data_IF_486566279966
#
_entry.id   IF_486566279966
#
_cell.length_a   1.000
_cell.length_b   1.000
_cell.length_c   1.000
_cell.angle_alpha   90.00
_cell.angle_beta   90.00
_cell.angle_gamma   90.00
#
_symmetry.space_group_name_H-M   'P 1'
#
loop_
_entity.id
_entity.type
_entity.pdbx_description
1 polymer ?
#
# COMPACT_ATOMS: atom_id res chain seq x y z
N UNK A 1 9.10 -2.66 -29.31
CA UNK A 1 8.67 -4.05 -28.91
C UNK A 1 10.56 -4.56 -28.62
N UNK A 2 11.40 -3.72 -28.92
CA UNK A 2 12.86 -4.48 -28.03
C UNK A 2 13.69 -3.61 -27.39
N UNK A 3 12.78 -2.73 -26.58
CA UNK A 3 13.13 -1.72 -25.86
C UNK A 3 12.62 -2.41 -24.36
N UNK A 4 11.64 -2.79 -23.76
CA UNK A 4 10.66 -3.22 -23.23
C UNK A 4 11.94 -4.36 -22.47
N UNK A 5 11.82 -5.10 -23.29
CA UNK A 5 12.64 -6.63 -22.78
C UNK A 5 14.07 -6.26 -22.68
N UNK A 6 14.55 -5.71 -23.33
CA UNK A 6 15.72 -5.17 -23.41
C UNK A 6 16.12 -4.80 -22.07
N UNK A 7 15.72 -3.68 -21.29
CA UNK A 7 15.76 -3.34 -20.16
C UNK A 7 15.85 -4.29 -19.05
N UNK A 8 14.86 -4.79 -19.20
CA UNK A 8 15.04 -6.17 -17.95
C UNK A 8 15.74 -7.27 -18.20
N UNK A 9 16.14 -7.54 -19.32
CA UNK A 9 16.66 -9.17 -19.90
C UNK A 9 18.26 -8.19 -20.30
N UNK A 10 18.87 -7.41 -20.25
CA UNK A 10 20.29 -7.23 -20.18
C UNK A 10 20.53 -6.58 -18.39
N UNK A 11 19.64 -6.20 -17.73
CA UNK A 11 20.32 -5.82 -16.43
C UNK A 11 20.48 -7.12 -15.19
N UNK A 12 19.82 -8.50 -15.85
CA UNK A 12 20.25 -9.92 -14.84
C UNK A 12 21.28 -10.30 -14.75
N UNK A 13 22.81 -9.71 -14.56
CA UNK A 13 24.00 -10.28 -14.14
C UNK A 13 24.90 -9.33 -14.00
N UNK A 14 25.36 -9.76 -12.83
CA UNK A 14 26.15 -9.06 -12.23
C UNK A 14 25.53 -7.71 -11.24
N UNK A 15 25.63 -7.32 -10.52
CA UNK A 15 26.51 -7.05 -9.12
C UNK A 15 26.88 -8.08 -7.98
N UNK A 16 27.71 -7.47 -8.09
CA UNK A 16 28.57 -8.59 -6.80
C UNK A 16 28.35 -8.01 -5.40
N UNK A 17 28.86 -8.72 -4.33
CA UNK A 17 28.45 -9.09 -2.76
C UNK A 17 29.45 -7.74 -2.61
N UNK A 18 28.80 -6.51 -1.88
CA UNK A 18 29.17 -5.66 -1.33
C UNK A 18 29.39 -6.14 0.36
N UNK A 19 30.25 -6.13 0.80
CA UNK A 19 30.17 -6.45 2.25
C UNK A 19 30.03 -5.05 2.25
N UNK A 20 28.37 -4.78 2.91
CA UNK A 20 27.85 -3.14 3.74
C UNK A 20 28.28 -3.92 5.10
N UNK A 21 29.05 -3.71 6.57
CA UNK A 21 28.67 -3.63 7.56
C UNK A 21 26.77 -2.85 7.56
N UNK A 22 26.25 -4.36 7.84
CA UNK A 22 25.05 -4.21 8.53
C UNK A 22 24.56 -2.46 8.93
N UNK A 23 23.64 -1.79 8.76
CA UNK A 23 23.19 -0.21 9.73
C UNK A 23 22.22 -1.49 10.83
N UNK A 24 22.67 -0.46 11.72
CA UNK A 24 21.65 -1.22 13.24
C UNK A 24 20.33 -1.04 12.76
N UNK A 25 19.45 -1.67 13.18
CA UNK A 25 17.75 -1.60 12.82
C UNK A 25 17.32 -0.34 13.60
N UNK A 26 16.93 0.39 13.16
CA UNK A 26 16.44 1.56 13.12
C UNK A 26 14.98 1.44 13.91
N UNK A 27 14.64 2.51 14.52
CA UNK A 27 13.48 2.07 15.53
C UNK A 27 12.37 2.19 14.59
N UNK A 28 11.03 1.60 14.83
CA UNK A 28 10.09 1.62 14.00
C UNK A 28 9.42 3.28 14.18
N UNK A 29 9.21 3.57 12.90
CA UNK A 29 9.01 4.90 12.83
C UNK A 29 7.12 5.01 12.37
N UNK A 30 6.22 5.90 12.43
CA UNK A 30 4.77 5.67 11.53
C UNK A 30 5.27 7.04 10.92
N UNK A 31 5.37 6.82 9.79
CA UNK A 31 4.93 7.99 8.88
C UNK A 31 2.96 7.92 8.60
N UNK A 32 3.06 9.51 7.96
CA UNK A 32 1.57 10.06 8.56
C UNK A 32 1.59 11.11 7.42
N UNK A 33 0.01 11.27 6.81
CA UNK A 33 -0.17 12.37 6.40
C UNK A 33 -1.06 13.46 7.57
N UNK A 34 -0.69 14.46 7.92
CA UNK A 34 -1.22 15.22 8.23
C UNK A 34 -1.16 16.85 7.88
N UNK A 35 -1.25 18.16 8.53
CA UNK A 35 -2.00 19.56 8.06
C UNK A 35 -0.89 20.14 8.85
N UNK A 36 -0.16 20.81 8.10
CA UNK A 36 0.44 22.14 8.53
C UNK A 36 -0.24 23.89 9.00
N UNK A 37 0.36 24.49 9.59
CA UNK A 37 -0.35 25.72 10.38
C UNK A 37 -1.24 26.57 9.48
N UNK A 38 -0.86 26.16 8.01
CA UNK A 38 -2.06 27.26 6.73
C UNK A 38 -2.80 25.77 6.69
N UNK A 39 -2.78 24.34 6.82
CA UNK A 39 -3.87 23.73 6.21
C UNK A 39 -3.68 23.20 5.17
N UNK A 40 -1.99 23.16 4.73
CA UNK A 40 -1.65 22.21 3.30
C UNK A 40 -1.56 20.93 4.10
N UNK A 41 -1.65 19.81 3.52
CA UNK A 41 -1.29 18.47 3.56
C UNK A 41 0.50 18.37 3.36
N UNK A 42 0.48 17.77 4.48
CA UNK A 42 2.38 17.18 4.68
C UNK A 42 2.70 16.22 4.94
N UNK A 43 4.10 15.53 4.93
CA UNK A 43 4.29 14.26 5.12
C UNK A 43 4.82 14.63 6.62
N UNK A 44 4.69 13.48 7.82
CA UNK A 44 4.89 14.27 9.36
C UNK A 44 5.83 12.37 9.56
N UNK A 45 6.73 12.79 10.25
CA UNK A 45 7.14 10.98 11.06
C UNK A 45 6.99 11.32 12.04
N UNK A 46 7.00 10.09 13.17
CA UNK A 46 6.62 10.10 14.40
C UNK A 46 7.52 8.79 14.76
N UNK A 47 8.67 8.79 15.60
CA UNK A 47 9.12 7.87 16.19
C UNK A 47 8.53 7.06 17.05
N UNK A 48 8.28 5.91 17.06
CA UNK A 48 7.68 4.80 17.93
C UNK A 48 8.97 4.10 19.13
N UNK A 49 8.67 4.44 20.56
CA UNK A 49 9.54 3.77 21.47
C UNK A 49 8.84 3.18 22.26
N UNK A 50 9.46 2.46 23.26
CA UNK A 50 8.80 1.59 24.36
C UNK A 50 8.87 2.24 26.03
N UNK A 51 7.66 2.37 26.78
CA UNK A 51 8.98 2.16 28.38
C UNK A 51 9.40 0.79 29.30
N UNK A 52 9.85 0.87 30.03
CA UNK A 52 10.05 -0.46 30.55
C UNK A 52 9.23 -1.65 31.16
N UNK A 53 8.34 -1.37 30.69
CA UNK A 53 6.84 -1.91 30.64
C UNK A 53 6.15 -2.40 29.63
N UNK A 54 6.90 -2.44 28.58
CA UNK A 54 6.85 -2.53 27.16
C UNK A 54 5.67 -1.80 26.60
N UNK A 55 5.25 -0.45 27.00
CA UNK A 55 3.87 0.10 26.61
C UNK A 55 4.45 1.68 25.51
N UNK A 56 4.11 1.86 24.78
CA UNK A 56 4.30 2.43 23.46
C UNK A 56 4.13 3.86 23.83
N UNK A 57 5.25 4.58 23.85
CA UNK A 57 6.07 5.71 24.00
C UNK A 57 6.13 6.44 22.38
N UNK A 58 5.16 7.93 21.77
CA UNK A 58 5.35 8.07 20.93
C UNK A 58 6.06 8.82 20.78
N UNK A 59 7.40 9.11 20.38
CA UNK A 59 7.95 10.71 20.49
C UNK A 59 7.85 11.58 19.53
N UNK A 60 8.48 12.57 19.62
CA UNK A 60 8.10 14.34 19.00
C UNK A 60 7.72 13.74 17.21
N UNK A 61 6.83 14.75 17.34
CA UNK A 61 6.35 14.64 15.66
C UNK A 61 7.11 15.40 15.14
N UNK A 62 7.55 15.19 13.84
CA UNK A 62 8.41 16.36 12.92
C UNK A 62 8.28 15.93 11.45
N UNK A 63 7.98 17.58 11.16
CA UNK A 63 7.92 17.68 9.48
C UNK A 63 8.89 17.15 8.62
N UNK A 64 7.99 16.39 7.70
CA UNK A 64 8.98 16.03 6.55
C UNK A 64 8.91 16.59 5.52
N UNK A 65 7.56 17.42 4.74
CA UNK A 65 8.00 18.02 3.94
C UNK A 65 7.75 19.21 4.16
N UNK A 66 7.52 20.20 2.92
CA UNK A 66 7.31 21.54 3.40
C UNK A 66 7.11 22.27 1.82
N UNK A 67 5.79 20.88 1.49
CA UNK A 67 5.50 21.76 -0.13
C UNK A 67 4.44 22.74 -0.20
N UNK A 68 4.78 24.07 -0.78
CA UNK A 68 3.64 25.23 -0.98
C UNK A 68 2.49 24.80 -2.00
N UNK A 69 3.11 23.98 -2.93
CA UNK A 69 2.27 23.65 -4.19
C UNK A 69 0.98 22.35 -3.95
N UNK A 70 1.01 21.62 -2.39
CA UNK A 70 0.15 20.27 -2.31
C UNK A 70 0.90 19.45 -1.99
N UNK A 71 1.32 18.20 -1.12
CA UNK A 71 1.52 17.07 -1.49
C UNK A 71 -0.08 16.64 -1.66
N UNK A 72 0.15 15.32 -2.32
CA UNK A 72 -0.25 14.30 -2.81
C UNK A 72 -0.67 12.81 -2.51
N UNK A 73 0.63 12.24 -2.57
CA UNK A 73 0.84 10.73 -1.90
C UNK A 73 1.87 10.30 -1.88
N UNK A 74 2.49 9.07 -1.44
CA UNK A 74 3.73 8.72 -0.88
C UNK A 74 4.06 7.40 -0.78
N UNK A 75 5.36 6.92 -0.92
CA UNK A 75 5.43 5.64 -0.70
C UNK A 75 6.68 5.31 0.27
N UNK A 76 7.15 4.67 1.10
CA UNK A 76 8.45 4.15 1.50
C UNK A 76 9.28 3.25 1.09
N UNK A 77 10.18 3.61 0.52
CA UNK A 77 10.79 2.47 -0.08
C UNK A 77 10.98 1.60 1.32
N UNK A 78 11.13 -0.02 0.86
CA UNK A 78 11.35 -1.32 1.55
C UNK A 78 12.43 -1.14 2.48
N UNK A 79 13.68 -0.94 2.64
CA UNK A 79 14.97 -1.02 3.45
C UNK A 79 14.07 0.57 4.58
N UNK A 80 13.51 1.23 4.14
CA UNK A 80 13.24 2.57 4.81
C UNK A 80 13.81 4.08 4.93
N UNK A 81 14.95 3.60 3.98
CA UNK A 81 15.91 5.01 4.01
C UNK A 81 15.51 5.99 2.47
N UNK A 82 14.23 5.62 1.85
CA UNK A 82 14.04 6.46 0.98
C UNK A 82 12.70 6.98 0.80
N UNK A 83 12.14 8.15 1.07
CA UNK A 83 10.33 8.28 1.13
C UNK A 83 10.46 8.68 -0.36
N UNK A 84 9.54 8.62 -1.44
CA UNK A 84 9.18 8.78 -2.59
C UNK A 84 8.12 9.66 -2.39
N UNK A 85 7.56 10.80 -2.98
CA UNK A 85 6.45 11.45 -2.83
C UNK A 85 6.05 12.26 -3.99
N UNK A 86 4.90 12.49 -4.51
CA UNK A 86 3.94 13.42 -5.51
C UNK A 86 3.99 14.81 -4.71
N UNK A 87 3.99 15.87 -5.78
CA UNK A 87 3.73 17.50 -4.92
C UNK A 87 3.88 18.11 -6.31
N UNK A 88 2.60 19.14 -6.51
CA UNK A 88 2.25 19.93 -7.68
C UNK A 88 3.81 20.46 -8.02
N UNK A 89 4.26 20.86 -9.37
CA UNK A 89 5.11 21.13 -9.89
C UNK A 89 3.94 23.26 -10.43
N UNK A 90 4.61 23.76 -10.37
CA UNK A 90 4.26 25.42 -10.32
C UNK A 90 3.74 25.33 -12.20
N UNK A 91 3.44 25.02 -12.71
CA UNK A 91 2.98 24.36 -14.35
C UNK A 91 1.93 23.59 -13.66
N UNK A 92 1.39 23.39 -13.16
CA UNK A 92 0.04 22.85 -12.25
C UNK A 92 0.34 20.81 -13.42
N UNK A 93 1.25 20.50 -13.19
CA UNK A 93 1.63 19.01 -13.57
C UNK A 93 2.09 18.60 -11.85
N UNK A 94 2.63 17.40 -11.87
CA UNK A 94 3.24 17.40 -10.40
C UNK A 94 4.57 15.92 -10.84
N UNK A 95 5.19 16.59 -10.07
CA UNK A 95 6.61 15.47 -9.94
C UNK A 95 6.74 14.77 -9.31
N UNK A 96 7.67 13.43 -8.70
CA UNK A 96 8.28 12.94 -7.87
C UNK A 96 9.30 13.24 -7.20
N UNK A 97 9.50 13.05 -6.15
CA UNK A 97 10.30 14.08 -5.15
C UNK A 97 10.87 12.95 -4.30
N UNK A 98 11.90 13.04 -3.52
CA UNK A 98 12.66 12.25 -2.93
C UNK A 98 13.07 13.02 -1.63
N UNK A 99 12.89 11.86 -0.05
CA UNK A 99 13.40 12.83 1.09
C UNK A 99 14.36 11.00 1.69
N UNK A 100 15.48 11.83 1.68
CA UNK A 100 16.39 10.88 2.70
C UNK A 100 15.72 10.74 4.29
N UNK A 101 15.36 9.60 4.58
CA UNK A 101 14.79 9.17 5.68
C UNK A 101 14.98 9.33 6.92
N UNK A 102 16.75 9.41 7.21
CA UNK A 102 17.35 9.62 8.42
C UNK A 102 17.58 11.45 8.55
N UNK A 103 18.54 11.64 7.49
CA UNK A 103 18.57 13.22 7.37
C UNK A 103 17.46 14.31 6.88
N UNK A 104 16.66 13.48 6.81
CA UNK A 104 15.38 14.71 6.06
C UNK A 104 15.69 15.58 4.69
N UNK A 105 17.06 15.42 4.19
CA UNK A 105 16.83 16.18 2.70
C UNK A 105 16.45 15.40 1.93
N UNK A 106 15.94 16.79 0.88
CA UNK A 106 14.72 16.31 -0.10
C UNK A 106 15.64 16.74 -1.39
N UNK A 107 14.96 16.02 -2.53
CA UNK A 107 15.60 16.49 -4.28
C UNK A 107 14.23 15.78 -5.22
N UNK A 108 14.82 16.57 -6.13
CA UNK A 108 13.84 15.94 -7.21
C UNK A 108 14.24 14.68 -8.03
N UNK A 109 13.58 13.67 -7.83
CA UNK A 109 13.93 12.45 -8.49
C UNK A 109 13.18 12.13 -9.83
N UNK A 110 12.16 12.65 -10.49
CA UNK A 110 11.70 12.79 -11.95
C UNK A 110 11.10 14.06 -12.10
N UNK A 111 11.68 14.80 -12.64
CA UNK A 111 10.71 15.69 -13.33
C UNK A 111 9.55 15.32 -14.18
N UNK A 112 8.32 15.33 -14.69
CA UNK A 112 7.27 14.77 -15.25
C UNK A 112 6.15 15.47 -16.09
N UNK A 113 6.90 17.21 -16.33
CA UNK A 113 6.45 18.25 -16.62
C UNK A 113 6.09 18.20 -18.38
N UNK A 114 4.94 18.09 -19.00
CA UNK A 114 3.76 18.60 -18.76
C UNK A 114 2.86 17.74 -17.63
N UNK A 115 3.43 16.23 -17.42
CA UNK A 115 2.41 15.48 -17.32
C UNK A 115 1.81 15.22 -15.02
N UNK A 116 1.36 14.98 -14.84
CA UNK A 116 1.22 14.66 -13.54
C UNK A 116 1.34 13.16 -13.62
N UNK A 117 2.79 13.11 -12.36
CA UNK A 117 3.08 11.63 -12.17
C UNK A 117 2.60 11.90 -10.28
N UNK A 118 2.14 10.52 -10.11
CA UNK A 118 1.77 10.46 -8.43
C UNK A 118 1.52 8.11 -8.56
N UNK A 119 0.95 8.34 -7.49
CA UNK A 119 0.61 6.67 -6.93
C UNK A 119 2.06 6.10 -6.98
N UNK A 120 3.37 5.97 -6.45
CA UNK A 120 4.34 5.57 -6.86
C UNK A 120 4.32 4.31 -5.29
N UNK A 121 5.10 3.19 -6.10
CA UNK A 121 5.47 1.78 -5.92
C UNK A 121 5.98 0.57 -5.91
N UNK A 122 6.77 1.00 -4.40
CA UNK A 122 8.16 0.14 -4.84
C UNK A 122 7.98 -1.11 -5.32
N UNK A 123 9.01 -1.91 -6.24
CA UNK A 123 9.31 -3.36 -6.05
C UNK A 123 10.18 -3.86 -5.11
N UNK A 124 9.95 -4.88 -4.35
CA UNK A 124 10.34 -5.24 -3.13
C UNK A 124 11.56 -5.21 -2.56
N UNK A 125 12.54 -5.23 -4.19
CA UNK A 125 14.14 -5.18 -3.79
C UNK A 125 14.76 -3.83 -3.85
N UNK A 126 13.46 -2.64 -3.57
CA UNK A 126 13.60 -0.93 -3.49
C UNK A 126 14.29 -1.07 -4.85
N UNK A 127 14.42 -1.46 -6.15
CA UNK A 127 15.67 -1.26 -6.92
C UNK A 127 14.38 -0.60 -8.11
N UNK A 128 13.09 -0.50 -8.00
CA UNK A 128 12.66 -0.24 -9.30
C UNK A 128 11.00 0.73 -8.14
N UNK A 129 10.86 1.72 -8.80
CA UNK A 129 9.62 2.43 -8.36
C UNK A 129 8.30 2.35 -9.50
N UNK A 130 7.20 1.93 -9.43
CA UNK A 130 6.57 2.29 -10.39
C UNK A 130 5.20 3.41 -9.98
N UNK A 131 5.07 3.81 -10.79
CA UNK A 131 4.32 4.91 -10.44
C UNK A 131 3.13 4.89 -11.74
N UNK A 132 2.15 6.26 -11.70
CA UNK A 132 1.03 6.21 -12.64
C UNK A 132 1.14 8.07 -13.34
N UNK A 133 1.02 8.46 -14.21
CA UNK A 133 1.35 9.50 -15.63
C UNK A 133 0.14 9.76 -15.69
N UNK A 134 -0.37 10.55 -15.50
CA UNK A 134 -1.63 11.37 -16.44
C UNK A 134 -0.91 12.88 -17.64
N UNK A 135 -1.41 12.75 -18.73
CA UNK A 135 -1.09 14.11 -19.17
C UNK A 135 -2.10 14.77 -18.93
N UNK A 136 -1.51 16.07 -19.08
CA UNK A 136 -2.10 17.19 -18.88
C UNK A 136 -2.91 17.21 -20.15
N UNK A 137 -3.74 17.67 -20.82
CA UNK A 137 -4.24 18.35 -21.99
C UNK A 137 -4.25 19.70 -21.72
N UNK A 138 -3.18 20.09 -22.84
CA UNK A 138 -3.14 21.85 -22.83
C UNK A 138 -4.32 22.41 -23.44
N UNK A 139 -5.51 21.71 -23.47
CA UNK A 139 -6.42 21.89 -24.29
C UNK A 139 -8.07 22.26 -23.10
N UNK A 140 -7.44 23.24 -22.62
CA UNK A 140 -8.74 23.85 -22.00
C UNK A 140 -9.63 23.03 -21.33
N UNK A 141 -9.98 21.78 -21.02
CA UNK A 141 -10.75 21.07 -20.63
C UNK A 141 -10.15 19.88 -19.42
N UNK A 142 -10.81 20.01 -18.10
CA UNK A 142 -10.73 19.89 -16.75
C UNK A 142 -11.16 18.01 -16.67
N UNK A 143 -10.50 17.26 -17.46
CA UNK A 143 -10.26 16.12 -17.78
C UNK A 143 -8.78 15.49 -17.43
N UNK A 144 -8.63 15.31 -16.82
CA UNK A 144 -7.50 14.52 -16.34
C UNK A 144 -7.61 12.82 -17.45
N UNK A 145 -6.58 13.24 -18.15
CA UNK A 145 -6.48 11.76 -19.09
C UNK A 145 -6.24 10.69 -17.95
N UNK A 146 -6.79 9.47 -18.47
CA UNK A 146 -6.89 8.25 -17.40
C UNK A 146 -5.21 8.20 -17.55
N UNK A 147 -4.69 7.41 -15.85
CA UNK A 147 -3.38 7.52 -15.74
C UNK A 147 -2.94 6.39 -16.62
N UNK A 148 -2.18 5.55 -16.45
CA UNK A 148 -0.91 4.85 -17.36
C UNK A 148 0.27 4.33 -16.36
N UNK A 149 0.33 2.78 -15.44
CA UNK A 149 1.75 2.65 -15.25
C UNK A 149 3.09 2.57 -15.63
N UNK A 150 4.14 3.29 -15.22
CA UNK A 150 5.45 3.25 -15.82
C UNK A 150 6.46 3.14 -14.87
N UNK A 151 7.54 2.91 -14.78
CA UNK A 151 8.10 2.40 -14.16
C UNK A 151 10.01 2.97 -14.39
N UNK A 152 10.38 3.46 -12.87
CA UNK A 152 11.42 3.87 -13.24
C UNK A 152 12.58 2.73 -12.43
N UNK A 153 13.77 3.09 -12.61
CA UNK A 153 14.92 2.33 -11.89
C UNK A 153 15.46 3.51 -11.22
N UNK A 154 15.43 3.34 -9.97
CA UNK A 154 16.02 4.35 -9.22
C UNK A 154 17.47 5.14 -9.19
N UNK A 155 18.72 4.03 -9.11
CA UNK A 155 19.63 3.95 -9.45
C UNK A 155 20.12 4.78 -10.73
N UNK A 156 19.64 4.56 -11.92
CA UNK A 156 19.91 4.58 -13.43
C UNK A 156 19.13 5.75 -13.92
N UNK A 157 17.91 6.27 -13.42
CA UNK A 157 17.10 7.32 -13.47
C UNK A 157 16.49 7.22 -15.07
N UNK A 158 16.43 5.55 -15.35
CA UNK A 158 16.04 5.21 -16.61
C UNK A 158 14.16 5.08 -16.39
N UNK A 159 13.73 5.73 -17.45
CA UNK A 159 11.81 5.10 -17.53
C UNK A 159 11.26 4.72 -18.74
N UNK A 160 10.38 3.80 -18.42
CA UNK A 160 9.51 3.17 -19.34
C UNK A 160 8.21 3.16 -19.22
N UNK A 161 7.03 2.95 -20.22
CA UNK A 161 5.66 2.40 -19.89
C UNK A 161 5.73 0.64 -19.57
N UNK A 162 5.21 0.99 -18.39
CA UNK A 162 5.14 -0.82 -17.98
C UNK A 162 3.99 -1.48 -19.02
N UNK A 163 3.48 -1.08 -19.63
CA UNK A 163 2.09 -1.59 -20.32
C UNK A 163 2.52 -1.17 -21.73
N UNK A 164 2.47 -2.75 -23.26
CA UNK A 164 2.95 -2.35 -23.79
C UNK A 164 1.98 -1.83 -25.36
N UNK A 165 0.79 -2.04 -24.88
CA UNK A 165 -0.10 -0.89 -25.09
C UNK A 165 -0.66 0.23 -24.45
N UNK A 166 -0.69 1.57 -25.52
CA UNK A 166 -0.55 2.51 -24.94
C UNK A 166 -2.27 2.57 -24.94
N UNK A 167 -3.40 2.56 -25.29
CA UNK A 167 -4.75 2.15 -25.19
C UNK A 167 -5.23 1.65 -23.34
N UNK A 168 -4.51 0.77 -23.50
CA UNK A 168 -4.30 -0.18 -22.13
C UNK A 168 -3.84 1.28 -20.91
N UNK A 169 -4.88 1.35 -19.74
CA UNK A 169 -4.93 2.23 -19.05
C UNK A 169 -5.11 1.37 -17.59
N UNK A 170 -4.76 1.98 -16.65
CA UNK A 170 -4.24 1.47 -15.24
C UNK A 170 -3.54 2.13 -14.05
N UNK A 171 -3.55 1.87 -13.07
CA UNK A 171 -3.01 2.76 -12.00
C UNK A 171 -2.94 2.05 -10.79
N UNK A 172 -1.92 2.20 -9.70
CA UNK A 172 -2.42 2.03 -8.39
C UNK A 172 -1.71 0.21 -8.24
N UNK A 173 -0.41 0.16 -8.78
CA UNK A 173 1.07 -0.64 -8.86
C UNK A 173 0.91 -1.56 -7.69
N UNK A 174 1.29 -2.49 -7.93
CA UNK A 174 1.23 -3.85 -6.70
C UNK A 174 2.49 -4.73 -7.15
N UNK A 175 3.48 -4.91 -6.07
CA UNK A 175 4.85 -5.62 -6.89
C UNK A 175 4.11 -6.76 -6.11
N UNK A 176 4.46 -8.27 -6.90
CA UNK A 176 4.69 -9.61 -6.02
C UNK A 176 6.42 -9.74 -5.58
N UNK A 177 6.81 -10.41 -4.18
CA UNK A 177 7.86 -10.36 -3.57
C UNK A 177 8.92 -11.23 -4.50
N UNK A 178 8.72 -11.62 -5.35
CA UNK A 178 9.88 -12.05 -6.06
C UNK A 178 10.28 -10.95 -7.74
N UNK A 179 8.91 -10.29 -7.73
CA UNK A 179 9.60 -9.14 -8.74
C UNK A 179 9.00 -9.40 -9.62
N UNK A 180 8.67 -10.77 -10.58
CA UNK A 180 8.25 -10.82 -11.76
C UNK A 180 6.64 -10.63 -11.89
N UNK A 181 6.05 -10.40 -11.23
CA UNK A 181 4.90 -9.78 -11.01
C UNK A 181 4.10 -8.50 -10.73
N UNK A 182 3.64 -7.85 -11.72
CA UNK A 182 2.62 -6.79 -11.05
C UNK A 182 1.10 -6.41 -11.17
N UNK A 183 0.42 -6.46 -10.48
CA UNK A 183 -0.96 -6.37 -10.16
C UNK A 183 -1.22 -4.61 -10.43
N UNK A 184 -2.20 -4.42 -11.15
CA UNK A 184 -3.06 -2.73 -11.49
C UNK A 184 -4.15 -2.83 -11.39
N UNK A 185 -4.53 -1.82 -10.83
CA UNK A 185 -6.20 -1.53 -10.92
C UNK A 185 -6.32 -0.92 -12.94
N UNK A 186 -7.34 -1.57 -13.42
CA UNK A 186 -7.95 -1.07 -14.77
C UNK A 186 -8.76 0.07 -14.68
N UNK A 187 -8.98 1.45 -15.06
CA UNK A 187 -9.62 1.94 -15.66
C UNK A 187 -11.16 2.15 -16.23
N UNK A 188 -12.27 1.87 -15.18
CA UNK A 188 -13.40 1.53 -15.36
C UNK A 188 -14.07 0.58 -14.51
N UNK A 189 -14.02 -1.01 -14.83
CA UNK A 189 -15.12 -1.74 -13.90
C UNK A 189 -14.31 -2.28 -12.62
N UNK A 190 -13.18 -1.99 -12.24
CA UNK A 190 -12.68 -2.25 -10.86
C UNK A 190 -11.85 -3.79 -11.03
N UNK A 191 -11.85 -3.71 -12.15
CA UNK A 191 -11.04 -4.81 -12.77
C UNK A 191 -9.58 -4.76 -12.66
N UNK A 192 -8.66 -6.39 -12.17
CA UNK A 192 -7.34 -6.37 -11.78
C UNK A 192 -6.35 -6.67 -13.08
N UNK A 193 -5.31 -5.98 -13.50
CA UNK A 193 -4.60 -6.46 -14.27
C UNK A 193 -3.53 -7.12 -14.11
N UNK A 194 -2.98 -8.20 -14.19
CA UNK A 194 -1.67 -8.97 -13.86
C UNK A 194 -0.78 -8.97 -15.07
N UNK A 195 0.22 -8.20 -15.13
CA UNK A 195 1.41 -8.37 -15.29
C UNK A 195 2.55 -9.01 -15.43
N UNK A 196 2.88 -9.90 -15.65
CA UNK A 196 4.42 -10.34 -15.98
C UNK A 196 5.49 -9.83 -16.51
N UNK A 197 6.55 -9.39 -15.53
CA UNK A 197 7.44 -8.80 -16.44
C UNK A 197 8.48 -9.47 -16.85
N UNK A 198 8.62 -10.68 -17.24
CA UNK A 198 9.60 -11.98 -17.87
C UNK A 198 8.86 -11.51 -18.88
N UNK A 199 7.49 -11.87 -19.52
CA UNK A 199 7.20 -12.17 -21.05
C UNK A 199 6.40 -10.97 -21.37
N UNK A 200 6.05 -9.89 -20.31
CA UNK A 200 4.91 -9.38 -20.88
C UNK A 200 3.93 -9.58 -21.25
N UNK A 201 3.13 -10.95 -20.64
CA UNK A 201 1.48 -11.50 -20.52
C UNK A 201 0.95 -10.63 -19.99
N UNK A 202 -0.22 -10.57 -20.12
CA UNK A 202 -1.26 -9.74 -19.46
C UNK A 202 -2.34 -10.92 -19.07
N UNK A 203 -2.67 -11.09 -17.51
CA UNK A 203 -4.35 -11.59 -17.33
C UNK A 203 -5.25 -10.43 -16.65
N UNK A 204 -6.43 -10.63 -16.54
CA UNK A 204 -7.01 -9.72 -16.06
C UNK A 204 -8.07 -10.88 -15.14
N UNK A 205 -8.59 -10.28 -13.96
CA UNK A 205 -9.64 -10.60 -12.70
C UNK A 205 -10.97 -9.57 -13.32
N UNK A 206 -11.74 -10.69 -13.72
CA UNK A 206 -12.81 -9.67 -14.10
C UNK A 206 -13.86 -8.94 -13.03
N UNK A 207 -13.76 -9.66 -12.00
CA UNK A 207 -14.95 -9.33 -10.60
C UNK A 207 -14.38 -8.65 -9.58
N UNK A 208 -13.34 -7.88 -9.85
CA UNK A 208 -12.25 -7.19 -8.71
C UNK A 208 -13.48 -6.13 -8.34
N UNK A 209 -13.31 -5.11 -7.16
CA UNK A 209 -14.36 -4.06 -6.88
C UNK A 209 -13.29 -2.77 -6.64
N UNK A 210 -12.06 -2.83 -7.55
CA UNK A 210 -11.41 -1.56 -7.45
C UNK A 210 -10.47 -1.56 -6.48
N UNK A 211 -10.46 -2.22 -5.61
CA UNK A 211 -9.05 -2.15 -4.40
C UNK A 211 -7.99 -2.87 -4.86
N UNK A 212 -6.85 -2.31 -4.63
CA UNK A 212 -5.48 -2.91 -4.68
C UNK A 212 -5.30 -4.39 -4.39
N UNK A 213 -4.55 -5.48 -5.13
CA UNK A 213 -4.41 -6.53 -4.08
C UNK A 213 -3.30 -6.46 -3.13
N UNK A 214 -3.08 -7.12 -2.43
CA UNK A 214 -2.02 -7.77 -1.40
C UNK A 214 -1.10 -8.92 -1.71
N UNK A 215 -0.35 -8.79 -1.75
CA UNK A 215 1.04 -9.98 -2.18
C UNK A 215 1.27 -10.58 -1.21
N UNK A 216 1.78 -12.07 -0.90
CA UNK A 216 1.86 -12.57 0.69
C UNK A 216 3.56 -12.30 -0.14
N UNK A 217 4.06 -11.90 1.43
CA UNK A 217 5.73 -11.71 1.34
C UNK A 217 6.61 -12.39 0.71
N UNK A 218 6.81 -13.78 0.78
CA UNK A 218 7.49 -14.88 -0.05
C UNK A 218 6.99 -15.28 -1.26
N UNK A 219 5.78 -15.72 -1.35
CA UNK A 219 5.01 -16.25 -2.20
C UNK A 219 4.52 -15.29 -3.46
N UNK A 220 4.50 -16.01 -4.41
CA UNK A 220 3.90 -15.44 -5.73
C UNK A 220 2.23 -15.79 -5.22
N UNK A 221 1.43 -15.53 -4.25
CA UNK A 221 0.48 -15.44 -4.07
C UNK A 221 -0.12 -14.24 -3.81
N UNK A 222 -1.33 -13.99 -4.09
CA UNK A 222 -2.00 -12.55 -3.20
C UNK A 222 -3.53 -12.74 -3.06
N UNK A 223 -3.92 -11.95 -2.21
CA UNK A 223 -5.29 -11.79 -1.10
C UNK A 223 -5.82 -10.13 -2.31
N UNK A 224 -7.04 -11.01 -2.32
CA UNK A 224 -7.71 -9.24 -3.24
C UNK A 224 -9.78 -9.57 -2.94
N UNK A 225 -10.36 -8.50 -2.70
CA UNK A 225 -11.66 -8.42 -2.17
C UNK A 225 -12.07 -9.18 -3.91
N UNK A 226 -13.79 -10.20 -3.92
CA UNK A 226 -14.49 -10.10 -5.18
C UNK A 226 -15.70 -9.82 -4.78
N UNK A 227 -16.53 -9.18 -5.72
CA UNK A 227 -17.91 -9.15 -5.69
C UNK A 227 -18.36 -10.33 -5.30
N UNK A 228 -19.24 -11.31 -4.23
CA UNK A 228 -19.86 -12.44 -4.36
C UNK A 228 -21.61 -12.27 -4.54
N UNK A 229 -22.66 -13.76 -4.82
CA UNK A 229 -23.65 -13.41 -4.01
C UNK A 229 -24.20 -14.66 -3.58
N UNK A 230 -24.42 -13.91 -2.74
CA UNK A 230 -24.39 -15.27 -1.57
C UNK A 230 -26.15 -14.95 -0.83
N UNK A 231 -27.01 -15.73 -1.52
CA UNK A 231 -28.49 -15.62 -1.50
C UNK A 231 -28.45 -14.77 -2.07
N UNK A 232 -29.69 -13.57 -1.54
CA UNK A 232 -30.40 -12.39 -2.24
C UNK A 232 -29.20 -11.06 -1.60
N UNK A 233 -27.97 -11.42 -0.81
CA UNK A 233 -27.42 -9.91 -0.59
C UNK A 233 -26.20 -10.23 -1.95
N UNK A 234 -25.54 -8.91 -1.97
CA UNK A 234 -24.08 -8.75 -2.44
C UNK A 234 -23.17 -8.76 -1.43
N UNK A 235 -21.67 -9.43 -1.65
CA UNK A 235 -21.10 -9.53 -0.31
C UNK A 235 -19.27 -9.57 -1.13
N UNK A 236 -18.88 -9.40 0.04
CA UNK A 236 -17.40 -9.07 -0.40
C UNK A 236 -16.54 -10.19 0.15
N UNK A 237 -16.11 -11.23 -0.77
CA UNK A 237 -15.45 -12.14 -0.05
C UNK A 237 -13.67 -12.13 -0.53
N UNK A 238 -12.74 -12.01 0.39
CA UNK A 238 -11.56 -12.04 0.83
C UNK A 238 -10.76 -13.47 -0.08
N UNK A 239 -10.47 -13.11 -1.27
CA UNK A 239 -9.66 -14.47 -2.12
C UNK A 239 -8.45 -14.23 -2.03
N UNK A 240 -7.66 -15.78 -1.67
CA UNK A 240 -6.45 -15.78 -2.16
C UNK A 240 -6.37 -16.61 -3.70
N UNK A 241 -5.30 -15.98 -3.86
CA UNK A 241 -5.12 -16.12 -5.66
C UNK A 241 -3.94 -16.25 -5.87
N UNK A 242 -3.38 -17.09 -6.83
CA UNK A 242 -2.20 -17.25 -7.65
C UNK A 242 -2.12 -17.01 -9.36
N UNK A 243 -1.21 -15.80 -10.35
CA UNK A 243 -0.82 -15.55 -11.30
C UNK A 243 -0.43 -16.79 -12.05
N UNK A 244 -0.49 -17.90 -11.54
CA UNK A 244 -0.23 -19.22 -12.30
C UNK A 244 -1.13 -19.78 -12.40
N UNK A 245 -2.01 -19.65 -11.42
CA UNK A 245 -3.17 -20.84 -11.04
C UNK A 245 -4.52 -20.15 -11.19
N UNK A 246 -5.75 -20.80 -11.99
CA UNK A 246 -6.93 -20.08 -11.85
C UNK A 246 -7.74 -20.60 -11.06
N UNK A 247 -7.09 -21.27 -9.80
CA UNK A 247 -7.93 -21.38 -8.43
C UNK A 247 -8.18 -20.48 -8.14
N UNK A 248 -8.72 -20.31 -7.35
CA UNK A 248 -8.81 -19.17 -5.97
C UNK A 248 -9.65 -19.96 -4.38
N UNK A 249 -8.64 -19.27 -3.64
CA UNK A 249 -9.41 -19.73 -2.21
C UNK A 249 -10.50 -18.80 -1.51
N UNK A 250 -11.40 -18.93 -1.62
CA UNK A 250 -12.12 -18.12 -0.86
C UNK A 250 -12.29 -17.73 1.49
N UNK A 251 -11.42 -17.68 1.52
CA UNK A 251 -10.95 -17.32 2.65
C UNK A 251 -12.01 -16.44 3.88
N UNK A 252 -12.98 -16.16 3.45
CA UNK A 252 -14.49 -15.70 4.01
C UNK A 252 -15.29 -16.18 4.45
N UNK A 253 -15.26 -17.54 3.68
CA UNK A 253 -16.25 -18.80 3.74
C UNK A 253 -17.49 -18.62 2.30
N UNK A 254 -17.86 -19.50 1.75
CA UNK A 254 -18.54 -19.36 1.20
C UNK A 254 -20.11 -19.14 1.09
N UNK A 255 -20.51 -19.43 2.57
CA UNK A 255 -21.85 -18.31 2.82
C UNK A 255 -21.65 -17.47 3.94
N UNK A 256 -20.86 -16.61 3.83
CA UNK A 256 -20.74 -15.35 4.90
C UNK A 256 -21.54 -14.81 4.35
N UNK A 257 -21.65 -13.97 5.22
CA UNK A 257 -22.61 -12.32 4.96
C UNK A 257 -21.54 -11.34 5.63
N UNK A 258 -20.72 -11.23 4.68
CA UNK A 258 -19.64 -10.06 5.07
C UNK A 258 -18.84 -9.53 3.94
N UNK A 259 -18.99 -8.05 4.22
CA UNK A 259 -17.56 -7.19 3.56
C UNK A 259 -16.00 -6.88 3.61
N UNK A 260 -15.79 -8.27 3.50
CA UNK A 260 -14.49 -8.00 3.38
C UNK A 260 -13.48 -7.44 2.58
N UNK A 261 -12.70 -6.51 2.94
CA UNK A 261 -11.63 -5.86 1.95
C UNK A 261 -10.42 -5.25 2.77
N UNK A 262 -9.51 -4.59 1.42
CA UNK A 262 -7.88 -4.13 2.53
C UNK A 262 -7.17 -4.77 3.08
N UNK A 263 -6.78 -6.42 2.95
CA UNK A 263 -6.47 -7.13 3.09
C UNK A 263 -5.03 -6.82 3.68
N UNK A 264 -4.04 -7.52 4.49
CA UNK A 264 -2.56 -6.76 4.37
C UNK A 264 -1.73 -8.22 5.15
N UNK A 265 -0.63 -8.95 4.75
CA UNK A 265 -0.07 -9.67 5.32
C UNK A 265 0.79 -9.19 6.17
N UNK A 266 1.11 -9.56 7.53
CA UNK A 266 2.12 -9.75 8.15
C UNK A 266 3.26 -10.12 7.54
N UNK A 267 4.64 -9.90 8.13
CA UNK A 267 6.05 -10.11 7.28
C UNK A 267 6.01 -11.11 7.32
N UNK A 268 6.07 -12.17 7.91
CA UNK A 268 6.16 -13.61 8.22
C UNK A 268 5.58 -14.50 7.13
N UNK A 269 4.07 -13.96 6.76
CA UNK A 269 3.41 -13.98 5.80
C UNK A 269 1.88 -15.50 6.19
N UNK A 270 2.37 -15.51 7.85
CA UNK A 270 1.68 -16.28 8.33
C UNK A 270 -0.27 -15.77 8.58
N UNK A 271 -0.29 -14.53 9.07
CA UNK A 271 -1.33 -13.76 9.32
C UNK A 271 -1.70 -12.72 8.46
N UNK A 272 -2.82 -12.53 8.51
CA UNK A 272 -3.57 -11.49 7.17
C UNK A 272 -4.86 -10.65 8.43
N UNK A 273 -4.56 -9.49 8.12
CA UNK A 273 -4.99 -8.52 8.78
C UNK A 273 -6.13 -8.12 8.11
N UNK A 274 -7.03 -7.51 7.89
CA UNK A 274 -8.25 -7.08 7.35
C UNK A 274 -9.33 -6.27 7.93
N UNK A 275 -9.79 -5.75 6.32
CA UNK A 275 -11.26 -5.09 7.08
C UNK A 275 -12.34 -5.78 7.11
N UNK A 276 -13.22 -6.54 8.38
CA UNK A 276 -14.32 -6.61 7.92
C UNK A 276 -15.65 -5.95 8.36
N UNK A 277 -16.79 -5.69 7.07
CA UNK A 277 -18.33 -5.48 7.79
C UNK A 277 -19.01 -6.66 8.19
N UNK A 278 -19.57 -7.21 9.05
CA UNK A 278 -20.64 -8.11 8.99
C UNK A 278 -21.62 -7.72 8.75
N UNK A 279 -22.47 -7.52 7.89
CA UNK A 279 -24.32 -7.66 6.95
C UNK A 279 -24.97 -8.11 8.17
N UNK A 280 -24.84 -9.14 8.60
CA UNK A 280 -26.05 -9.58 9.64
C UNK A 280 -25.83 -10.06 11.18
N UNK A 281 -26.37 -10.60 11.98
CA UNK A 281 -26.30 -11.34 13.76
C UNK A 281 -25.74 -9.59 14.42
N UNK A 282 -25.37 -9.76 15.85
CA UNK A 282 -25.00 -9.56 16.47
C UNK A 282 -23.83 -8.62 16.46
N UNK A 283 -22.88 -8.70 15.74
CA UNK A 283 -21.66 -7.69 15.88
C UNK A 283 -21.76 -6.46 14.40
N UNK A 284 -22.82 -6.61 13.95
CA UNK A 284 -23.20 -5.64 12.88
C UNK A 284 -22.80 -3.94 13.05
N UNK A 285 -21.77 -3.61 12.42
CA UNK A 285 -21.54 -2.33 12.93
C UNK A 285 -21.81 -1.16 11.59
N UNK A 286 -21.93 -0.43 11.58
CA UNK A 286 -22.40 0.48 10.78
C UNK A 286 -20.61 0.93 9.77
N UNK A 287 -19.83 1.52 10.00
CA UNK A 287 -18.20 1.06 9.98
C UNK A 287 -18.04 -0.14 10.01
N UNK A 288 -16.24 -0.82 8.89
CA UNK A 288 -15.79 -1.96 9.44
C UNK A 288 -14.82 -1.72 10.31
N UNK A 289 -14.45 -3.29 11.16
CA UNK A 289 -14.01 -3.36 11.94
C UNK A 289 -12.35 -4.21 11.57
N UNK A 290 -11.23 -3.90 12.20
CA UNK A 290 -10.00 -4.86 12.01
C UNK A 290 -10.39 -6.60 12.48
N UNK A 291 -9.76 -7.20 11.93
CA UNK A 291 -10.10 -8.57 12.09
C UNK A 291 -8.40 -9.64 11.58
N UNK A 292 -7.90 -10.13 12.04
CA UNK A 292 -7.16 -10.73 11.77
C UNK A 292 -7.59 -12.15 11.53
N UNK A 293 -7.18 -13.22 10.89
CA UNK A 293 -6.91 -14.48 10.25
C UNK A 293 -5.32 -14.81 10.04
N UNK A 294 -5.49 -16.14 10.58
CA UNK A 294 -4.20 -17.30 10.32
C UNK A 294 -4.21 -17.80 9.00
N UNK A 295 -3.48 -17.85 7.86
CA UNK A 295 -3.60 -18.47 6.55
C UNK A 295 -3.88 -20.12 6.94
N UNK A 296 -4.86 -20.79 6.11
CA UNK A 296 -4.83 -21.99 6.37
C UNK A 296 -3.33 -22.76 5.16
N UNK A 297 -2.78 -23.40 6.56
CA UNK A 297 -1.80 -24.55 5.91
C UNK A 297 -2.38 -25.71 5.07
N UNK A 298 -2.12 -25.16 3.59
CA UNK A 298 -2.94 -26.10 2.37
C UNK A 298 -4.33 -26.08 2.17
N UNK A 299 -5.34 -27.05 1.81
CA UNK A 299 -6.11 -27.16 1.58
C UNK A 299 -7.97 -26.93 2.69
N UNK A 300 -7.47 -26.88 4.18
CA UNK A 300 -8.35 -26.75 5.34
C UNK A 300 -8.68 -25.47 5.79
N UNK A 301 -9.92 -25.02 5.24
CA UNK A 301 -10.14 -23.62 5.63
C UNK A 301 -10.40 -23.76 6.82
N UNK A 302 -9.66 -23.95 7.73
CA UNK A 302 -9.54 -23.56 9.32
C UNK A 302 -9.12 -22.93 10.62
N UNK A 303 -7.99 -21.96 9.47
CA UNK A 303 -7.41 -21.32 10.56
C UNK A 303 -7.85 -20.07 11.60
N UNK A 304 -7.48 -19.72 12.64
CA UNK A 304 -7.98 -18.94 13.33
C UNK A 304 -8.46 -17.55 13.05
N UNK A 305 -9.27 -17.22 13.17
CA UNK A 305 -9.82 -15.96 13.00
C UNK A 305 -10.27 -15.18 14.12
N UNK A 306 -10.38 -13.63 14.50
CA UNK A 306 -10.84 -12.82 15.64
C UNK A 306 -10.75 -11.82 15.07
N UNK A 307 -11.64 -10.79 15.56
CA UNK A 307 -11.81 -9.24 15.46
C UNK A 307 -10.82 -8.76 16.31
N UNK A 308 -10.03 -7.80 16.21
CA UNK A 308 -9.36 -6.87 16.43
C UNK A 308 -9.64 -5.44 17.44
N UNK A 309 -10.92 -4.96 16.12
CA UNK A 309 -11.39 -3.97 16.98
C UNK A 309 -12.93 -4.35 16.90
N UNK A 310 -13.89 -3.16 18.13
CA UNK A 310 -15.13 -3.70 18.20
C UNK A 310 -15.98 -2.55 18.92
N UNK A 311 -15.59 -1.22 17.87
CA UNK A 311 -16.11 -0.14 18.26
C UNK A 311 -16.85 0.53 16.93
N UNK A 312 -18.30 0.39 17.61
CA UNK A 312 -19.51 0.63 16.30
C UNK A 312 -19.54 2.26 16.24
N UNK A 313 -18.71 3.09 17.11
CA UNK A 313 -18.54 4.75 16.76
C UNK A 313 -17.39 5.14 15.63
N UNK A 314 -16.79 4.27 14.72
CA UNK A 314 -15.95 4.38 13.99
C UNK A 314 -15.78 3.06 12.66
N UNK A 315 -15.30 3.87 11.45
CA UNK A 315 -14.94 2.73 10.36
C UNK A 315 -13.20 2.71 10.56
N UNK A 316 -13.15 1.31 10.55
CA UNK A 316 -11.88 1.53 10.45
C UNK A 316 -11.00 1.65 8.65
N UNK A 317 -9.85 1.96 8.83
CA UNK A 317 -9.26 2.33 7.25
C UNK A 317 -8.34 1.17 7.20
N UNK A 318 -7.73 0.74 6.21
CA UNK A 318 -6.46 -0.20 5.90
C UNK A 318 -5.63 -0.33 6.86
N UNK A 319 -5.40 -1.53 7.26
CA UNK A 319 -4.23 -2.34 8.30
C UNK A 319 -2.96 -1.88 7.24
N UNK A 320 -1.77 -1.58 8.36
CA UNK A 320 -0.60 -1.86 7.49
C UNK A 320 0.78 -2.40 8.70
N UNK A 321 0.88 -3.54 8.54
CA UNK A 321 1.66 -4.28 9.27
C UNK A 321 3.39 -3.67 9.47
N UNK A 322 3.74 -3.55 10.72
CA UNK A 322 5.08 -3.25 11.19
C UNK A 322 5.77 -4.04 11.05
N UNK A 323 6.86 -3.56 10.49
CA UNK A 323 7.99 -5.09 10.01
C UNK A 323 8.47 -5.89 11.24
N UNK A 324 8.23 -5.82 11.54
CA UNK A 324 8.47 -6.52 13.31
C UNK A 324 7.28 -7.36 12.81
N UNK A 325 5.98 -7.56 12.56
CA UNK A 325 4.70 -8.07 13.02
C UNK A 325 3.93 -7.93 13.78
N UNK A 326 4.41 -7.15 15.00
CA UNK A 326 3.91 -6.37 16.61
C UNK A 326 2.63 -6.15 16.56
N UNK A 327 2.72 -4.94 14.97
CA UNK A 327 1.73 -3.64 15.38
C UNK A 327 1.21 -3.48 13.78
N UNK A 328 0.02 -3.10 14.32
CA UNK A 328 -0.59 -2.73 12.82
C UNK A 328 -0.98 -1.20 13.17
N UNK A 329 -0.45 -0.47 11.96
CA UNK A 329 -1.06 1.44 11.64
C UNK A 329 -2.14 1.50 10.92
N UNK A 330 -3.32 1.85 11.59
CA UNK A 330 -4.13 2.23 11.02
C UNK A 330 -5.46 3.38 10.66
N UNK A 331 -6.03 3.84 10.41
CA UNK A 331 -7.21 4.90 10.73
C UNK A 331 -8.40 4.99 11.22
N UNK A 332 -8.96 5.89 12.08
CA UNK A 332 -10.09 5.89 12.69
C UNK A 332 -10.67 6.94 11.60
N UNK A 333 -12.56 6.50 11.47
CA UNK A 333 -12.66 7.51 11.16
C UNK A 333 -14.30 7.88 12.04
N UNK A 334 -14.76 8.98 12.84
CA UNK A 334 -15.41 9.01 13.15
C UNK A 334 -16.62 9.01 13.24
N UNK A 335 -17.80 8.03 12.85
CA UNK A 335 -19.55 8.21 12.22
C UNK A 335 -20.38 9.37 12.46
N UNK A 336 -19.69 9.68 13.83
CA UNK A 336 -20.92 10.62 14.05
C UNK A 336 -20.34 11.98 14.94
N UNK A 337 -20.35 13.15 15.23
CA UNK A 337 -20.02 14.57 15.91
C UNK A 337 -19.93 15.62 14.37
N UNK A 338 -19.67 16.71 15.46
CA UNK A 338 -19.63 18.08 14.53
C UNK A 338 -18.31 18.09 14.01
N UNK A 339 -17.19 17.53 14.82
CA UNK A 339 -16.25 17.71 14.04
C UNK A 339 -15.42 16.33 14.11
N UNK A 340 -15.40 15.75 12.33
CA UNK A 340 -15.04 14.44 12.42
C UNK A 340 -13.76 14.47 11.48
N UNK A 341 -12.87 14.18 12.52
CA UNK A 341 -11.06 14.11 12.60
C UNK A 341 -10.62 12.64 12.38
N UNK A 342 -10.38 12.67 11.20
CA UNK A 342 -9.49 11.21 10.97
C UNK A 342 -8.16 11.43 11.87
N UNK A 343 -7.90 10.26 12.61
CA UNK A 343 -6.75 10.13 13.16
C UNK A 343 -5.85 8.66 12.49
N UNK A 344 -4.79 8.56 12.92
CA UNK A 344 -3.69 7.42 12.96
C UNK A 344 -3.59 6.73 14.17
N UNK A 345 -4.10 5.32 14.28
CA UNK A 345 -3.58 4.59 15.52
C UNK A 345 -2.35 3.37 15.40
N UNK A 346 -1.91 3.21 16.17
CA UNK A 346 -1.26 1.98 16.62
C UNK A 346 -2.31 0.98 16.99
N UNK A 347 -2.14 -0.64 17.04
CA UNK A 347 -2.68 -1.50 17.77
C UNK A 347 -1.64 -2.36 17.85
N UNK A 348 -1.51 -2.66 19.25
CA UNK A 348 -1.00 -3.91 19.14
C UNK A 348 -1.29 -5.49 18.85
N UNK A 349 -0.99 -6.31 18.31
CA UNK A 349 -1.84 -7.43 18.03
C UNK A 349 -2.13 -8.45 19.17
N UNK A 350 -0.64 -8.73 19.94
CA UNK A 350 -0.39 -9.59 20.75
C UNK A 350 -1.76 -9.15 22.10
N UNK A 351 -1.52 -7.88 22.06
CA UNK A 351 -2.67 -7.73 23.77
C UNK A 351 -3.98 -7.02 23.49
N UNK A 352 -4.09 -6.70 22.40
CA UNK A 352 -4.88 -5.96 21.14
C UNK A 352 -5.25 -4.40 22.26
N UNK A 353 -4.11 -3.67 22.90
CA UNK A 353 -3.94 -2.55 23.32
C UNK A 353 -3.87 -1.44 22.00
N UNK A 354 -4.18 -0.02 21.86
CA UNK A 354 -4.24 0.77 20.68
C UNK A 354 -4.09 2.06 21.47
N UNK A 355 -2.82 2.92 20.64
CA UNK A 355 -2.35 4.23 21.19
C UNK A 355 -2.76 5.08 19.53
N UNK A 356 -3.33 6.20 20.08
CA UNK A 356 -3.22 7.67 18.87
C UNK A 356 -1.69 8.21 18.81
N UNK A 357 -1.72 8.04 17.61
CA UNK A 357 -0.04 8.54 16.92
C UNK A 357 -0.51 9.61 16.31
N UNK A 358 -1.75 10.44 15.63
CA UNK A 358 -2.27 11.48 15.03
C UNK A 358 -3.46 11.41 14.56
N UNK A 359 -3.80 12.95 15.09
CA UNK A 359 -5.13 13.37 14.81
C UNK A 359 -5.02 14.82 15.00
N UNK A 360 -5.06 15.88 13.67
CA UNK A 360 -5.20 14.71 12.33
C UNK A 360 -4.37 14.37 12.14
N UNK A 361 -4.94 12.81 11.46
CA UNK A 361 -3.69 12.19 10.31
C UNK A 361 -4.30 11.27 9.47
N UNK A 362 -3.73 11.04 8.52
CA UNK A 362 -4.34 9.90 7.43
C UNK A 362 -3.21 9.19 6.79
N UNK A 363 -3.33 7.96 5.90
CA UNK A 363 -2.57 7.14 5.30
C UNK A 363 -0.87 6.83 5.98
N UNK A 364 -1.15 6.50 7.04
CA UNK A 364 0.16 6.05 7.36
C UNK A 364 1.11 4.64 6.75
N UNK A 365 2.14 4.96 7.28
CA UNK A 365 3.08 3.78 6.75
C UNK A 365 4.14 3.67 7.77
N UNK A 366 5.43 2.90 7.47
CA UNK A 366 6.12 2.77 8.41
C UNK A 366 7.70 3.04 7.80
N UNK A 367 8.26 3.51 8.41
CA UNK A 367 9.99 3.69 8.20
C UNK A 367 10.64 2.78 9.22
N UNK A 368 11.19 1.93 8.07
CA UNK A 368 12.29 0.47 9.07
C UNK A 368 13.25 0.63 8.46
N UNK A 369 14.44 0.15 8.67
CA UNK A 369 15.29 -0.60 8.23
C UNK A 369 14.53 -2.76 8.38
N UNK A 370 15.23 -3.07 7.24
CA UNK A 370 14.41 -4.64 7.54
C UNK A 370 16.21 -4.63 8.49
N UNK A 371 16.29 -5.36 9.52
CA UNK A 371 16.93 -6.41 9.69
C UNK A 371 16.23 -7.99 9.10
N UNK A 372 16.61 -8.09 8.34
CA UNK A 372 16.33 -9.32 7.32
C UNK A 372 16.70 -10.31 7.85
N UNK A 373 16.31 -11.20 8.31
CA UNK A 373 16.65 -12.45 9.42
C UNK A 373 17.67 -13.37 8.84
N UNK A 374 18.78 -13.13 9.42
CA UNK A 374 19.46 -14.31 9.69
C UNK A 374 19.94 -15.65 8.38
#
# INVERSE_FOLDING_TARGET
MATLVALIAILAWQSSRATGQAAAPRPLQAVYVGFDEQGLEQLYRRPITFDEQGAVVAGDVLQLTDTPNAFWDYAVRPVGDLIVYSALDDQGGSDLRQIDAESGEQDLLLACEPNVCNSPSWSADGQFLSFSVRNSSLDGATLLNPPRPWILNVTTGETAPMLSDDQQLGFETRWSADGKWVTYLLAGQGQIGLLNLEDASIQVIERGDGEPVAWHPDKPLFAHSRMEQVQDAHVLHLLLSSPTDDSAINLSGADALVEDRSPAWSPDGEWMAFRRKELEGPNVTLGSQLWLMQLPQGASTGGEIRALTADAGFDHGPPQWSPDGRFLLYQKFPLKGPNIEISVWLLDVENGESYEIARPGRRPGWISSESGTD
#
